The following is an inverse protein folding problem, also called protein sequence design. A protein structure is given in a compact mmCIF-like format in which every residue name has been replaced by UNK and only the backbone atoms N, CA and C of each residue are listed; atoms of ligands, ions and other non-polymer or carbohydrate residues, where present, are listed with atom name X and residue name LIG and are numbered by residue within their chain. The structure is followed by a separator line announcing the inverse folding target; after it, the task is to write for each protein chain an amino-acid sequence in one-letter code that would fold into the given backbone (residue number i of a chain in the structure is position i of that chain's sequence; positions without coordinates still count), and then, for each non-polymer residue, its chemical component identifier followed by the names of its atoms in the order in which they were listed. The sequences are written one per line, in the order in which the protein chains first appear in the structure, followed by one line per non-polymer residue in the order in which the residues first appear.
data_IF_173062469866
#
_entry.id   IF_173062469866
#
_cell.length_a   1.000
_cell.length_b   1.000
_cell.length_c   1.000
_cell.angle_alpha   90.00
_cell.angle_beta   90.00
_cell.angle_gamma   90.00
#
_symmetry.space_group_name_H-M   'P 1'
#
loop_
_entity.id
_entity.type
_entity.pdbx_description
1 polymer ?
#
# COMPACT_ATOMS: atom_id res chain seq x y z
N UNK A 1 -2.95 4.97 -1.31
CA UNK A 1 -3.38 5.29 -2.34
C UNK A 1 -4.33 4.41 -1.53
N UNK A 2 -5.80 4.91 -1.25
CA UNK A 2 -7.10 3.98 -0.35
C UNK A 2 -8.57 4.36 -0.85
N UNK A 3 -9.05 3.05 -0.48
CA UNK A 3 -10.55 3.11 -0.87
C UNK A 3 -11.09 2.97 0.66
N UNK A 4 -12.15 3.28 0.86
CA UNK A 4 -12.63 3.01 1.96
C UNK A 4 -13.11 2.23 2.67
N UNK A 5 -12.49 1.46 4.08
CA UNK A 5 -13.28 0.11 4.32
C UNK A 5 -14.78 -0.22 4.61
N UNK A 6 -15.45 -0.64 3.44
CA UNK A 6 -16.70 -0.89 3.70
C UNK A 6 -16.92 -2.24 3.37
N UNK A 7 -18.55 -2.98 4.13
CA UNK A 7 -18.50 -4.27 4.08
C UNK A 7 -18.69 -4.51 2.43
N UNK A 8 -18.50 -5.90 1.41
CA UNK A 8 -18.87 -6.18 0.22
C UNK A 8 -18.36 -5.17 -0.79
N UNK A 9 -17.16 -4.14 -0.65
CA UNK A 9 -16.58 -3.44 -1.25
C UNK A 9 -15.21 -3.23 -1.50
N UNK A 10 -14.30 -3.80 -0.14
CA UNK A 10 -13.25 -4.02 -0.14
C UNK A 10 -12.83 -5.97 0.16
N UNK A 11 -11.75 -5.87 -0.06
CA UNK A 11 -10.97 -7.49 0.26
C UNK A 11 -12.14 -8.48 -0.01
N UNK A 12 -13.09 -8.35 -0.76
CA UNK A 12 -14.14 -9.40 -0.96
C UNK A 12 -13.62 -10.54 -1.73
N UNK A 13 -12.26 -10.67 -2.27
CA UNK A 13 -11.63 -12.07 -2.62
C UNK A 13 -11.04 -13.17 -1.13
N UNK A 14 -11.31 -12.52 -0.12
CA UNK A 14 -11.19 -12.97 1.12
C UNK A 14 -12.54 -13.52 2.07
N UNK A 15 -13.71 -13.44 1.22
CA UNK A 15 -14.94 -14.02 1.56
C UNK A 15 -15.55 -15.02 1.18
N UNK A 16 -15.43 -16.48 0.97
CA UNK A 16 -14.69 -16.90 2.41
C UNK A 16 -13.23 -16.65 2.76
N UNK A 17 -12.63 -17.29 3.83
CA UNK A 17 -12.85 -17.50 4.93
C UNK A 17 -13.42 -16.06 5.89
N UNK A 18 -13.31 -15.09 5.24
CA UNK A 18 -13.80 -14.29 6.52
C UNK A 18 -14.91 -13.83 5.77
N UNK A 19 -16.30 -12.71 6.92
CA UNK A 19 -16.71 -12.44 6.55
C UNK A 19 -16.89 -10.94 5.73
N UNK A 20 -17.80 -10.22 5.34
CA UNK A 20 -17.38 -8.90 4.75
C UNK A 20 -17.24 -7.97 5.64
N UNK A 21 -17.86 -7.96 6.92
CA UNK A 21 -17.49 -6.94 7.80
C UNK A 21 -16.34 -7.65 8.49
N UNK A 22 -15.81 -8.69 8.44
CA UNK A 22 -14.65 -9.15 8.75
C UNK A 22 -13.89 -8.40 7.52
N UNK A 23 -13.56 -8.43 6.18
CA UNK A 23 -13.00 -8.14 5.45
C UNK A 23 -12.75 -6.73 5.66
N UNK A 24 -13.61 -6.00 5.66
CA UNK A 24 -13.35 -4.31 6.37
C UNK A 24 -12.99 -3.83 7.26
N UNK A 25 -13.42 -4.89 8.01
CA UNK A 25 -12.32 -4.60 9.59
C UNK A 25 -10.90 -5.10 9.31
N UNK A 26 -10.29 -5.95 8.41
CA UNK A 26 -9.15 -6.47 8.13
C UNK A 26 -8.43 -5.40 7.33
N UNK A 27 -9.29 -5.28 6.70
CA UNK A 27 -8.69 -3.29 5.38
C UNK A 27 -8.06 -2.52 6.30
N UNK A 28 -9.25 -2.44 7.17
CA UNK A 28 -8.95 -0.89 8.74
C UNK A 28 -7.78 -1.29 9.20
N UNK A 29 -7.23 -2.37 9.50
CA UNK A 29 -6.34 -3.01 9.83
C UNK A 29 -4.71 -2.63 9.10
N UNK A 30 -5.53 -2.96 7.98
CA UNK A 30 -4.23 -2.88 7.23
C UNK A 30 -3.92 -1.00 7.36
N UNK A 31 -5.12 -0.39 6.50
CA UNK A 31 -4.84 0.89 6.35
C UNK A 31 -3.74 1.62 7.97
N UNK A 32 -4.18 1.04 9.04
CA UNK A 32 -3.58 1.44 10.32
C UNK A 32 -2.34 1.14 10.44
N UNK A 33 -1.91 0.02 10.11
CA UNK A 33 -0.46 -0.77 10.34
C UNK A 33 0.66 0.49 9.06
N UNK A 34 -0.23 0.26 7.37
CA UNK A 34 0.38 0.96 6.31
C UNK A 34 0.50 2.41 7.33
N UNK A 35 -0.13 3.30 7.35
CA UNK A 35 -0.42 5.04 7.82
C UNK A 35 0.44 4.75 8.86
N UNK A 36 0.71 3.92 9.78
CA UNK A 36 1.50 4.34 10.78
C UNK A 36 3.27 4.11 10.62
N UNK A 37 3.32 2.86 9.30
CA UNK A 37 4.83 2.85 8.79
C UNK A 37 5.15 4.12 8.21
N UNK A 38 4.33 4.15 7.23
CA UNK A 38 4.48 5.99 6.29
C UNK A 38 4.96 7.22 7.40
N UNK A 39 4.10 7.19 8.18
CA UNK A 39 4.18 8.56 9.42
C UNK A 39 5.60 7.95 9.96
N UNK A 40 6.26 6.52 10.69
CA UNK A 40 7.49 6.35 10.92
C UNK A 40 8.40 6.81 9.91
N UNK A 41 8.47 6.52 8.54
CA UNK A 41 8.98 7.11 8.03
C UNK A 41 9.17 8.45 7.62
N UNK A 42 8.63 9.21 7.56
CA UNK A 42 8.11 10.22 6.80
C UNK A 42 9.07 11.10 7.54
N UNK A 43 8.85 10.93 9.21
CA UNK A 43 9.36 11.98 10.50
C UNK A 43 8.76 13.56 10.15
N UNK A 44 9.78 14.15 9.86
CA UNK A 44 9.73 15.86 9.84
C UNK A 44 9.75 16.26 8.30
N UNK A 45 10.37 15.28 7.41
CA UNK A 45 11.23 15.57 6.56
C UNK A 45 9.52 15.46 5.38
N UNK A 46 8.79 14.87 5.17
CA UNK A 46 7.61 14.41 4.46
C UNK A 46 6.04 14.49 4.86
N UNK A 47 5.28 15.36 3.70
CA UNK A 47 4.06 15.09 4.53
C UNK A 47 3.49 13.60 4.20
N UNK A 48 2.47 13.29 5.47
CA UNK A 48 1.96 12.18 5.24
C UNK A 48 0.34 12.14 4.44
N UNK A 49 0.15 11.71 3.64
CA UNK A 49 -1.33 12.08 2.57
C UNK A 49 -2.26 10.94 2.34
N UNK A 50 -3.44 10.39 2.53
CA UNK A 50 -4.83 9.75 2.32
C UNK A 50 -5.05 10.27 1.14
N UNK A 51 -4.51 9.65 0.07
CA UNK A 51 -5.86 9.79 -1.06
C UNK A 51 -5.94 8.79 -1.40
N UNK A 52 -7.56 9.21 -1.29
CA UNK A 52 -9.14 8.16 -0.76
C UNK A 52 -10.20 8.93 -1.99
N UNK A 53 -11.07 7.59 -1.93
CA UNK A 53 -12.49 7.08 -2.56
C UNK A 53 -13.10 6.31 -1.76
N UNK A 54 -14.84 6.54 -2.01
CA UNK A 54 -15.06 7.67 -2.90
C UNK A 54 -14.94 8.88 -1.85
N UNK A 55 -15.52 9.67 -2.88
CA UNK A 55 -15.33 11.35 -2.20
C UNK A 55 -16.92 11.06 -1.19
N UNK A 56 -16.91 12.69 -0.04
CA UNK A 56 -17.60 12.75 0.79
C UNK A 56 -17.85 11.83 1.85
N UNK A 57 -16.82 11.07 2.39
CA UNK A 57 -16.37 9.77 3.23
C UNK A 57 -15.50 10.33 4.18
N UNK A 58 -15.32 11.45 4.42
CA UNK A 58 -13.66 12.01 4.52
C UNK A 58 -13.66 11.77 6.12
N UNK A 59 -14.78 11.88 7.00
CA UNK A 59 -14.90 11.20 8.29
C UNK A 59 -14.92 10.23 8.55
N UNK A 60 -14.62 9.14 7.71
CA UNK A 60 -14.66 7.82 8.10
C UNK A 60 -12.92 7.52 8.40
N UNK A 61 -12.25 8.12 7.62
CA UNK A 61 -10.86 8.07 7.93
C UNK A 61 -9.99 8.75 8.84
N UNK A 62 -10.77 9.91 9.36
CA UNK A 62 -10.68 10.24 10.99
C UNK A 62 -10.34 9.31 11.73
N UNK A 63 -10.64 8.27 11.70
CA UNK A 63 -11.10 6.81 13.12
C UNK A 63 -9.47 6.07 12.63
N UNK A 64 -9.38 6.01 11.47
CA UNK A 64 -8.59 5.30 10.94
C UNK A 64 -6.31 5.80 10.81
N UNK A 65 -6.74 6.70 9.75
CA UNK A 65 -5.46 7.07 9.76
C UNK A 65 -5.08 8.33 10.96
N UNK A 66 -3.71 8.81 11.59
CA UNK A 66 -3.26 9.29 12.22
C UNK A 66 -3.66 10.71 11.92
N UNK A 67 -3.93 12.01 12.85
CA UNK A 67 -4.35 13.31 12.84
C UNK A 67 -4.07 14.02 11.74
N UNK A 68 -2.09 13.70 11.48
CA UNK A 68 -1.37 14.50 10.89
C UNK A 68 -1.66 13.93 9.38
N UNK A 69 -2.63 12.93 9.08
CA UNK A 69 -2.60 12.47 7.56
C UNK A 69 -3.54 14.02 6.78
N UNK A 70 -3.04 14.52 5.73
CA UNK A 70 -3.86 14.89 4.69
C UNK A 70 -4.56 14.60 4.01
N UNK A 71 -6.13 14.54 3.83
CA UNK A 71 -7.19 13.76 2.47
C UNK A 71 -6.87 14.34 1.88
N UNK A 72 -6.51 13.60 0.31
CA UNK A 72 -6.81 14.09 -0.81
C UNK A 72 -8.02 13.13 -1.34
N UNK A 73 -8.94 13.63 -2.13
CA UNK A 73 -9.82 12.90 -3.13
C UNK A 73 -8.77 12.22 -4.38
N UNK A 74 -9.67 11.09 -4.70
CA UNK A 74 -9.12 10.58 -5.68
C UNK A 74 -9.85 11.00 -7.29
N UNK A 75 -8.88 10.85 -8.45
CA UNK A 75 -9.70 11.41 -9.61
C UNK A 75 -8.97 10.81 -11.12
N UNK A 76 -9.76 10.26 -11.71
CA UNK A 76 -9.72 9.35 -12.79
C UNK A 76 -10.76 8.08 -12.82
N UNK A 77 -10.85 7.88 -13.57
CA UNK A 77 -11.83 6.31 -14.05
C UNK A 77 -11.30 5.05 -14.25
N UNK A 78 -9.96 5.10 -14.49
CA UNK A 78 -9.10 3.96 -14.62
C UNK A 78 -8.24 4.19 -13.49
N UNK A 79 -7.54 2.72 -12.83
CA UNK A 79 -6.72 2.59 -11.85
C UNK A 79 -4.78 3.82 -12.35
N UNK A 80 -4.91 3.48 -13.42
CA UNK A 80 -3.71 3.79 -13.89
C UNK A 80 -3.88 5.74 -13.77
N UNK A 81 -5.16 6.31 -14.27
CA UNK A 81 -5.45 7.52 -14.38
C UNK A 81 -4.88 8.23 -12.72
N UNK A 82 -5.88 7.61 -11.96
CA UNK A 82 -6.00 7.54 -10.38
C UNK A 82 -4.34 7.85 -10.04
N UNK A 83 -3.55 7.15 -10.51
CA UNK A 83 -1.91 7.14 -10.07
C UNK A 83 -1.30 8.42 -10.60
N UNK A 84 -1.77 8.96 -11.92
CA UNK A 84 -1.56 9.76 -12.76
C UNK A 84 -1.82 11.32 -11.86
N UNK A 85 -3.34 11.36 -12.00
CA UNK A 85 -3.78 11.91 -11.29
C UNK A 85 -3.26 12.53 -10.07
N UNK A 86 -3.22 11.44 -9.03
CA UNK A 86 -2.33 12.00 -7.81
C UNK A 86 -1.19 12.57 -7.77
N UNK A 87 -0.36 11.75 -8.95
CA UNK A 87 0.93 12.22 -8.59
C UNK A 87 0.88 13.96 -9.12
N UNK A 88 0.43 13.92 -10.58
CA UNK A 88 -0.23 15.47 -10.85
C UNK A 88 -0.27 16.99 -9.87
N UNK A 89 -1.59 15.97 -9.10
CA UNK A 89 -1.78 17.40 -8.07
C UNK A 89 -1.10 17.59 -6.93
N UNK A 90 -0.08 16.43 -6.64
CA UNK A 90 0.87 16.13 -5.55
C UNK A 90 2.22 17.10 -6.08
N UNK A 91 2.17 17.22 -7.36
CA UNK A 91 3.28 18.11 -7.85
C UNK A 91 3.15 19.48 -8.13
N UNK A 92 2.11 19.84 -8.46
CA UNK A 92 0.99 21.06 -8.60
C UNK A 92 0.77 21.82 -6.90
N UNK A 93 0.66 21.04 -6.22
CA UNK A 93 0.83 21.37 -4.70
C UNK A 93 2.30 21.63 -4.46
N UNK A 94 3.05 21.74 -5.29
CA UNK A 94 4.53 22.31 -4.74
C UNK A 94 5.64 20.80 -4.33
N UNK A 95 5.15 19.66 -3.65
CA UNK A 95 6.02 18.57 -3.45
C UNK A 95 7.15 18.01 -4.80
N UNK A 96 8.65 18.47 -4.26
CA UNK A 96 9.64 18.00 -5.31
C UNK A 96 9.87 17.03 -5.02
N UNK A 97 9.04 15.93 -4.24
CA UNK A 97 9.30 14.50 -5.23
C UNK A 97 8.25 13.37 -4.03
N UNK A 98 7.57 12.75 -4.46
CA UNK A 98 6.20 11.58 -4.26
C UNK A 98 6.98 10.38 -3.93
N UNK A 99 5.94 9.73 -3.14
CA UNK A 99 5.75 7.84 -3.21
C UNK A 99 4.15 8.21 -3.15
N UNK A 100 3.73 7.04 -4.34
CA UNK A 100 2.13 6.50 -4.18
C UNK A 100 2.37 5.06 -3.66
N UNK A 101 2.03 5.20 -2.35
CA UNK A 101 1.74 3.55 -1.61
C UNK A 101 0.51 2.98 -1.72
N UNK A 102 0.00 1.56 -1.73
CA UNK A 102 -0.82 1.05 -1.48
C UNK A 102 -1.72 1.19 -0.51
N UNK A 103 -2.48 -0.12 0.09
CA UNK A 103 -3.07 -0.32 1.47
C UNK A 103 -2.91 -1.27 1.96
N UNK A 104 -2.10 -2.47 1.09
CA UNK A 104 -2.85 -3.71 1.22
C UNK A 104 -1.88 -4.40 1.44
N UNK A 105 -0.68 -3.95 1.61
CA UNK A 105 0.82 -4.48 2.03
C UNK A 105 1.40 -4.01 3.56
N UNK A 106 0.43 -4.84 4.48
CA UNK A 106 0.82 -4.20 5.58
C UNK A 106 2.21 -4.49 6.63
N UNK A 107 2.65 -5.55 5.73
CA UNK A 107 3.94 -5.91 6.60
C UNK A 107 5.32 -5.48 5.97
N UNK A 108 5.00 -4.26 5.30
CA UNK A 108 6.04 -3.72 4.81
C UNK A 108 6.66 -2.20 5.95
N UNK A 109 8.18 -2.67 6.38
CA UNK A 109 8.35 -1.74 7.85
C UNK A 109 8.71 -0.59 7.19
N UNK A 110 8.94 0.24 8.10
CA UNK A 110 9.12 2.21 7.68
C UNK A 110 10.31 1.96 7.39
N UNK A 111 11.76 1.38 7.57
CA UNK A 111 13.22 1.40 7.01
C UNK A 111 13.04 1.39 5.35
N UNK A 112 11.70 0.66 5.25
CA UNK A 112 11.51 0.50 3.71
C UNK A 112 11.02 1.79 2.49
N UNK A 113 10.13 2.08 3.97
CA UNK A 113 9.64 3.59 3.26
C UNK A 113 10.88 5.00 3.55
N UNK A 114 11.54 5.16 4.21
CA UNK A 114 12.54 5.90 5.07
C UNK A 114 13.84 5.09 3.66
N UNK A 115 13.93 4.23 3.26
CA UNK A 115 14.81 4.17 1.68
C UNK A 115 14.33 5.06 0.76
N UNK A 116 12.94 4.82 0.65
CA UNK A 116 12.53 4.98 -0.74
C UNK A 116 12.92 6.92 -0.86
N UNK A 117 12.64 7.47 0.40
CA UNK A 117 12.97 8.82 0.88
C UNK A 117 14.10 9.20 0.41
N UNK A 118 15.02 8.73 1.29
CA UNK A 118 16.44 8.95 0.84
C UNK A 118 16.78 8.44 -0.44
N UNK A 119 16.81 7.83 -1.33
CA UNK A 119 16.60 7.59 -3.15
C UNK A 119 16.34 8.81 -3.22
N UNK A 120 14.99 9.51 -3.34
CA UNK A 120 14.39 10.36 -4.00
C UNK A 120 15.00 11.62 -3.60
N UNK A 121 15.73 11.87 -2.58
CA UNK A 121 16.63 12.94 -1.80
C UNK A 121 18.16 13.12 -2.71
N UNK A 122 18.26 12.34 -3.73
CA UNK A 122 19.74 12.48 -4.56
C UNK A 122 19.20 13.46 -5.77
N UNK A 123 20.28 13.92 -6.43
CA UNK A 123 20.36 15.16 -7.04
C UNK A 123 19.55 14.40 -8.79
N UNK A 124 20.15 13.13 -8.49
CA UNK A 124 19.62 12.43 -10.37
C UNK A 124 18.50 12.10 -10.34
N UNK A 125 17.56 12.24 -11.30
CA UNK A 125 16.08 11.71 -11.62
C UNK A 125 16.14 10.27 -11.62
N UNK A 126 14.74 9.38 -11.01
CA UNK A 126 14.96 8.64 -11.09
C UNK A 126 13.10 8.10 -10.76
N UNK A 127 12.98 6.95 -10.66
CA UNK A 127 11.68 5.99 -10.22
C UNK A 127 12.80 5.43 -8.89
N UNK A 128 11.85 5.04 -8.17
CA UNK A 128 12.23 3.75 -7.33
C UNK A 128 10.28 3.29 -7.10
N UNK A 129 10.97 1.88 -7.15
CA UNK A 129 9.63 0.86 -7.44
C UNK A 129 9.76 -0.33 -5.84
N UNK A 130 8.88 -0.75 -5.62
CA UNK A 130 8.57 -1.85 -4.05
C UNK A 130 7.72 -3.05 -4.35
N UNK A 131 8.40 -3.95 -5.74
CA UNK A 131 7.62 -4.40 -6.01
C UNK A 131 6.89 -5.78 -5.78
N UNK A 132 5.89 -6.23 -5.62
CA UNK A 132 5.15 -7.11 -5.39
C UNK A 132 5.02 -8.55 -5.91
N UNK A 133 4.83 -9.12 -4.72
CA UNK A 133 5.06 -10.71 -5.37
C UNK A 133 3.76 -11.02 -6.47
N UNK A 134 2.64 -9.98 -6.84
CA UNK A 134 1.56 -10.48 -7.56
C UNK A 134 2.08 -9.92 -8.95
N UNK A 135 3.36 -9.42 -9.13
CA UNK A 135 3.91 -8.58 -10.22
C UNK A 135 3.56 -6.93 -10.50
N UNK A 136 3.28 -6.39 -9.40
CA UNK A 136 2.77 -5.28 -8.98
C UNK A 136 3.79 -4.84 -8.23
N UNK A 137 3.83 -3.35 -7.96
CA UNK A 137 4.24 -2.80 -6.63
C UNK A 137 3.32 -2.05 -5.78
N UNK A 138 4.01 -2.35 -5.03
CA UNK A 138 3.31 -1.54 -3.63
C UNK A 138 3.69 -0.45 -3.14
N UNK A 139 4.80 0.43 -4.17
CA UNK A 139 5.36 1.72 -3.79
C UNK A 139 5.66 2.36 -5.43
N UNK A 140 5.13 3.21 -5.62
CA UNK A 140 6.23 3.95 -6.74
C UNK A 140 6.49 5.00 -6.43
N UNK A 141 7.62 5.80 -6.58
CA UNK A 141 8.35 7.13 -6.33
C UNK A 141 9.22 7.84 -7.43
N UNK A 142 8.96 8.67 -7.63
CA UNK A 142 9.45 9.76 -8.16
C UNK A 142 9.48 11.36 -8.02
N UNK A 143 10.52 11.99 -8.52
CA UNK A 143 10.53 13.16 -8.20
C UNK A 143 10.25 14.42 -9.45
N UNK A 144 9.53 13.47 -10.45
CA UNK A 144 9.05 14.37 -11.54
C UNK A 144 8.49 13.79 -12.08
N UNK A 145 6.87 14.29 -12.62
CA UNK A 145 5.72 13.38 -13.17
C UNK A 145 6.40 13.15 -14.83
N UNK A 146 6.49 11.80 -15.04
CA UNK A 146 6.78 10.95 -16.36
C UNK A 146 5.65 10.49 -17.14
N UNK A 147 4.56 11.46 -17.46
CA UNK A 147 3.19 11.34 -17.94
C UNK A 147 3.43 9.62 -18.91
N UNK A 148 4.35 8.82 -19.52
CA UNK A 148 4.53 7.51 -20.09
C UNK A 148 5.09 6.56 -19.10
N UNK A 149 5.50 7.22 -17.56
CA UNK A 149 5.40 6.35 -16.85
C UNK A 149 4.06 5.03 -16.62
N UNK A 150 2.93 5.91 -17.06
CA UNK A 150 1.45 5.69 -17.06
C UNK A 150 1.19 4.91 -18.16
N UNK A 151 1.60 5.20 -19.46
CA UNK A 151 0.89 5.16 -20.94
C UNK A 151 1.76 3.18 -20.94
N UNK A 152 0.33 2.96 -21.70
CA UNK A 152 0.60 1.31 -22.39
C UNK A 152 1.10 0.43 -21.16
N UNK A 153 0.64 0.34 -20.15
CA UNK A 153 0.37 -0.32 -18.71
C UNK A 153 -0.91 -1.32 -18.88
N UNK A 154 -0.41 -2.81 -18.52
CA UNK A 154 -1.94 -3.28 -18.49
C UNK A 154 -2.04 -3.46 -16.86
N UNK A 155 -2.48 -2.67 -16.15
CA UNK A 155 -2.73 -2.51 -14.83
C UNK A 155 -3.78 -3.58 -14.42
N UNK A 156 -3.37 -4.26 -13.43
CA UNK A 156 -4.53 -5.04 -12.37
C UNK A 156 -3.66 -6.49 -13.17
N UNK A 157 -2.68 -6.19 -13.51
CA UNK A 157 -2.16 -7.95 -14.57
C UNK A 157 -0.43 -7.95 -13.84
N UNK A 158 -0.16 -9.16 -13.68
CA UNK A 158 1.31 -9.87 -13.14
C UNK A 158 2.88 -8.61 -14.06
N UNK A 159 1.96 -8.12 -15.38
CA UNK A 159 2.68 -7.56 -16.25
C UNK A 159 3.20 -6.28 -15.80
N UNK A 160 2.66 -5.55 -14.96
CA UNK A 160 2.67 -3.80 -14.47
C UNK A 160 4.02 -3.54 -13.96
N UNK A 161 4.68 -3.92 -13.32
CA UNK A 161 6.08 -3.81 -12.51
C UNK A 161 7.13 -4.28 -14.10
N UNK A 162 7.32 -5.22 -14.93
CA UNK A 162 8.23 -5.10 -16.23
C UNK A 162 7.55 -4.08 -17.08
N UNK A 163 6.80 -4.02 -17.14
CA UNK A 163 5.92 -2.82 -18.46
C UNK A 163 6.52 -1.35 -17.74
N UNK A 164 6.54 -0.96 -16.61
CA UNK A 164 6.86 -0.08 -15.58
C UNK A 164 8.49 0.23 -15.67
N UNK A 165 9.05 -0.78 -15.62
CA UNK A 165 10.38 -0.56 -16.06
C UNK A 165 10.93 -0.73 -17.24
N UNK A 166 10.15 -1.32 -17.94
CA UNK A 166 10.15 -0.91 -19.37
C UNK A 166 10.23 0.90 -19.66
N UNK A 167 9.04 1.14 -19.45
CA UNK A 167 8.98 2.87 -19.46
C UNK A 167 9.77 3.82 -19.18
N UNK A 168 10.08 2.96 -17.85
CA UNK A 168 11.08 4.14 -17.24
C UNK A 168 12.67 4.26 -18.06
N UNK A 169 12.98 2.64 -18.48
CA UNK A 169 14.26 2.63 -19.26
C UNK A 169 13.98 2.97 -20.61
N UNK A 170 12.61 3.22 -21.25
CA UNK A 170 12.48 4.22 -22.95
C UNK A 170 12.69 5.61 -22.33
N UNK A 171 12.53 6.41 -21.82
CA UNK A 171 12.72 7.87 -21.34
C UNK A 171 13.87 7.66 -20.34
N UNK A 172 14.95 6.87 -20.70
CA UNK A 172 16.27 7.26 -20.01
C UNK A 172 16.30 7.19 -18.29
N UNK A 173 15.19 7.08 -17.59
CA UNK A 173 14.82 7.21 -16.18
C UNK A 173 15.84 5.80 -15.29
N UNK A 174 16.46 5.83 -15.01
CA UNK A 174 16.96 5.24 -13.45
C UNK A 174 16.14 4.45 -12.41
N UNK A 175 15.96 3.47 -12.30
CA UNK A 175 15.37 2.62 -11.51
C UNK A 175 15.92 2.07 -10.55
N UNK A 176 15.75 2.27 -9.34
CA UNK A 176 15.67 1.84 -8.33
C UNK A 176 14.92 1.04 -7.55
N UNK A 177 15.16 -0.51 -7.18
CA UNK A 177 14.42 -1.69 -6.33
C UNK A 177 14.52 -1.49 -4.99
N UNK A 178 13.13 -0.98 -4.32
CA UNK A 178 13.24 -1.86 -2.80
C UNK A 178 13.03 -3.02 -2.68
N UNK A 179 13.41 -3.88 -0.98
CA UNK A 179 12.50 -5.26 -1.12
C UNK A 179 11.51 -5.40 -1.70
N UNK A 180 11.60 -7.08 -2.17
CA UNK A 180 9.98 -7.42 -2.54
C UNK A 180 8.90 -7.15 -1.34
N UNK A 181 7.71 -7.24 -1.48
CA UNK A 181 6.81 -7.17 -0.93
C UNK A 181 5.64 -7.87 -1.54
N UNK A 182 4.64 -8.45 -0.64
CA UNK A 182 3.60 -8.73 -1.11
C UNK A 182 2.00 -8.29 -0.81
N UNK A 183 1.09 -8.29 -1.64
CA UNK A 183 -0.31 -7.85 -1.26
C UNK A 183 -0.79 -8.75 -0.36
N UNK A 184 -1.99 -8.58 -0.03
CA UNK A 184 -3.14 -9.34 0.50
C UNK A 184 -4.09 -9.38 0.13
N UNK A 185 -4.74 -10.23 -0.90
CA UNK A 185 -5.69 -9.95 -1.58
C UNK A 185 -6.48 -11.06 -1.70
N UNK A 186 -6.13 -12.60 -1.07
CA UNK A 186 -6.96 -13.73 -1.76
C UNK A 186 -6.59 -14.37 -0.40
N UNK A 187 -6.87 -15.68 -0.44
CA UNK A 187 -6.97 -16.77 0.74
C UNK A 187 -5.56 -17.23 1.09
N UNK A 188 -5.10 -17.40 -0.35
CA UNK A 188 -3.37 -17.59 -0.02
C UNK A 188 -2.71 -16.57 0.35
N UNK A 189 -2.48 -15.40 0.10
CA UNK A 189 -2.04 -13.70 1.32
C UNK A 189 -2.46 -14.50 2.54
N UNK A 190 -3.70 -14.19 2.98
CA UNK A 190 -4.09 -14.58 4.23
C UNK A 190 -3.76 -15.73 4.92
N UNK A 191 -3.52 -16.69 4.01
CA UNK A 191 -2.72 -17.87 5.04
C UNK A 191 -0.91 -17.47 5.31
N UNK A 192 -0.50 -16.48 4.34
CA UNK A 192 0.76 -16.63 4.34
C UNK A 192 1.22 -15.27 5.41
N UNK A 193 0.39 -14.52 5.28
CA UNK A 193 0.24 -13.33 6.72
C UNK A 193 -0.25 -13.72 7.82
N UNK A 194 -0.33 -15.32 8.10
CA UNK A 194 -1.28 -15.76 9.37
C UNK A 194 0.45 -15.98 9.83
N UNK A 195 0.85 -17.31 8.86
CA UNK A 195 2.21 -17.52 9.24
C UNK A 195 3.60 -16.35 9.31
N UNK A 196 3.29 -15.14 8.74
CA UNK A 196 4.11 -14.50 9.02
C UNK A 196 3.84 -13.52 10.43
N UNK A 197 2.61 -13.49 10.71
CA UNK A 197 2.24 -12.58 11.90
C UNK A 197 2.49 -13.92 13.40
N UNK A 198 1.62 -14.27 12.90
CA UNK A 198 1.44 -15.69 14.51
C UNK A 198 2.18 -16.62 14.81
N UNK A 199 2.99 -16.91 13.75
CA UNK A 199 3.95 -18.31 14.19
C UNK A 199 4.68 -18.01 15.64
N UNK A 200 5.38 -18.55 16.61
CA UNK A 200 6.19 -18.40 17.52
C UNK A 200 7.50 -18.19 17.46
N UNK A 201 7.85 -18.35 16.04
CA UNK A 201 8.87 -17.77 15.78
C UNK A 201 9.11 -16.87 14.52
N UNK A 202 8.11 -16.51 14.52
CA UNK A 202 7.70 -15.81 13.40
C UNK A 202 8.98 -14.74 13.08
N UNK A 203 9.52 -14.80 11.47
CA UNK A 203 10.39 -13.63 11.05
C UNK A 203 10.67 -12.44 11.20
N UNK A 204 9.47 -11.80 11.47
CA UNK A 204 8.97 -10.56 11.56
C UNK A 204 9.04 -10.26 13.08
N UNK A 205 9.52 -8.80 13.18
CA UNK A 205 9.58 -8.35 14.74
C UNK A 205 7.68 -8.15 15.24
N UNK A 206 7.87 -8.07 16.29
CA UNK A 206 6.77 -8.19 16.88
C UNK A 206 6.02 -6.46 16.87
N UNK A 207 6.73 -5.83 16.67
CA UNK A 207 6.30 -4.43 16.34
C UNK A 207 5.70 -4.32 14.33
N UNK A 208 5.73 -5.29 14.35
CA UNK A 208 5.49 -4.90 12.72
C UNK A 208 3.87 -5.64 12.66
N UNK A 209 3.16 -4.85 11.73
CA UNK A 209 1.56 -4.76 11.41
C UNK A 209 0.82 -4.99 13.03
N UNK A 210 1.04 -4.28 13.79
CA UNK A 210 0.23 -4.65 14.99
C UNK A 210 -1.55 -4.86 15.49
N UNK A 211 -2.18 -3.70 14.74
CA UNK A 211 -3.24 -3.76 14.41
C UNK A 211 -3.94 -4.88 13.44
N UNK A 212 -3.02 -5.46 12.47
CA UNK A 212 -3.96 -6.64 11.44
C UNK A 212 -3.37 -8.03 12.81
N UNK A 213 -1.99 -8.03 13.26
CA UNK A 213 -1.77 -8.64 14.22
C UNK A 213 -2.84 -9.15 15.60
N UNK A 214 -3.24 -8.15 15.80
CA UNK A 214 -4.24 -8.29 16.97
C UNK A 214 -5.63 -8.65 16.33
N UNK A 215 -6.38 -8.32 14.99
CA UNK A 215 -7.05 -8.66 14.58
C UNK A 215 -7.13 -10.08 14.28
N UNK A 216 -6.33 -10.61 13.28
CA UNK A 216 -6.33 -12.19 13.24
C UNK A 216 -6.18 -13.07 14.48
N UNK A 217 -5.79 -12.86 15.48
CA UNK A 217 -5.73 -13.25 16.73
C UNK A 217 -6.78 -13.48 17.56
N UNK A 218 -7.59 -12.44 17.53
CA UNK A 218 -9.36 -12.11 17.68
C UNK A 218 -10.14 -13.20 17.22
N UNK A 219 -9.70 -13.36 16.03
CA UNK A 219 -10.18 -13.98 15.03
C UNK A 219 -10.14 -15.93 15.44
N UNK A 220 -9.00 -15.93 15.41
CA UNK A 220 -8.42 -17.31 15.76
C UNK A 220 -8.90 -17.56 16.96
N UNK A 221 -8.80 -16.71 18.42
CA UNK A 221 -9.64 -16.75 19.52
C UNK A 221 -10.83 -16.97 19.67
N UNK A 222 -11.62 -16.69 19.08
CA UNK A 222 -13.11 -16.83 18.90
C UNK A 222 -13.86 -17.85 18.00
N UNK A 223 -13.14 -18.01 16.93
CA UNK A 223 -13.61 -19.28 16.38
C UNK A 223 -12.20 -20.12 15.50
N UNK A 224 -11.25 -20.46 16.19
CA UNK A 224 -10.15 -21.32 16.17
C UNK A 224 -9.39 -21.03 14.93
N UNK A 225 -8.21 -21.62 15.03
CA UNK A 225 -6.95 -21.26 13.98
C UNK A 225 -7.34 -21.98 12.60
N UNK A 226 -8.30 -23.05 12.74
CA UNK A 226 -8.25 -24.18 11.04
C UNK A 226 -9.40 -22.76 10.05
N UNK A 227 -10.32 -21.77 10.72
CA UNK A 227 -11.09 -21.09 9.91
C UNK A 227 -10.46 -20.51 9.15
N UNK A 228 -9.48 -19.39 9.19
CA UNK A 228 -8.42 -18.47 8.19
C UNK A 228 -6.95 -19.18 8.22
N UNK A 229 -6.80 -20.13 9.19
CA UNK A 229 -5.26 -20.32 8.91
C UNK A 229 -5.19 -21.80 9.17
N UNK A 230 -5.38 -22.51 8.34
CA UNK A 230 -5.79 -24.45 8.23
C UNK A 230 -3.87 -24.90 8.25
N UNK A 231 -3.67 -25.82 8.89
CA UNK A 231 -2.46 -26.36 9.58
C UNK A 231 -1.91 -26.67 7.93
#
# INVERSE_FOLDING_TARGET
MTKVPRAGDVKTRLVPPLTYDEAAELNTSFLRDTAASIRAAAGDNAQCIGVYTPLGIEHTYSEILPLDFVLVPQRGDTFGERLYFAALDLFACGFGSICLIDSDSPTIPAETFSRAVKLLQDAEDRVVLGPSDDGGYYLIGFKKLHGEMFDQIEWSTERVLGQTVRRAKEIGLKVKMLPRGYDVDDRAGLQRLCTELLRENSPLDSGIAPYTREFLSRIIKREGRARIWPA
#
